data_IF_357397368713
#
_entry.id   IF_357397368713
#
_cell.length_a   1.000
_cell.length_b   1.000
_cell.length_c   1.000
_cell.angle_alpha   90.00
_cell.angle_beta   90.00
_cell.angle_gamma   90.00
#
_symmetry.space_group_name_H-M   'P 1'
#
loop_
_entity.id
_entity.type
_entity.pdbx_description
1 polymer ?
#
# COMPACT_ATOMS: atom_id res chain seq x y z
N UNK A 1 -2.39 -14.32 9.77
CA UNK A 1 -3.05 -15.32 8.96
C UNK A 1 -4.30 -14.87 8.36
N UNK A 2 -4.60 -15.20 7.34
CA UNK A 2 -6.55 -14.83 7.00
C UNK A 2 -6.88 -16.31 6.79
N UNK A 3 -8.18 -16.61 7.44
CA UNK A 3 -8.49 -17.63 7.30
C UNK A 3 -10.32 -17.39 6.94
N UNK A 4 -10.91 -18.00 6.15
CA UNK A 4 -12.29 -17.95 5.13
C UNK A 4 -12.96 -19.44 4.99
N UNK A 5 -14.23 -18.69 5.62
CA UNK A 5 -14.94 -20.03 5.82
C UNK A 5 -16.48 -19.77 5.60
N UNK A 6 -16.90 -20.29 4.54
CA UNK A 6 -18.64 -20.23 4.40
C UNK A 6 -19.63 -21.69 4.14
N UNK A 7 -20.23 -21.49 4.27
CA UNK A 7 -21.73 -22.79 4.09
C UNK A 7 -21.92 -22.73 2.89
N UNK A 8 -21.32 -22.03 2.13
CA UNK A 8 -21.40 -21.54 0.56
C UNK A 8 -20.55 -21.53 -0.34
N UNK A 9 -20.73 -21.89 -1.30
CA UNK A 9 -19.91 -21.59 -2.29
C UNK A 9 -19.58 -20.22 -3.09
N UNK A 10 -18.22 -19.34 -3.12
CA UNK A 10 -18.18 -18.26 -3.50
C UNK A 10 -16.92 -17.89 -3.99
N UNK A 11 -17.06 -16.81 -4.99
CA UNK A 11 -16.04 -16.42 -5.60
C UNK A 11 -15.45 -15.20 -4.90
N UNK A 12 -14.17 -15.15 -4.30
CA UNK A 12 -13.55 -13.92 -3.35
C UNK A 12 -12.17 -13.97 -3.69
N UNK A 13 -11.89 -12.59 -4.06
CA UNK A 13 -9.96 -11.95 -3.43
C UNK A 13 -10.36 -11.39 -1.97
N UNK A 14 -9.26 -11.12 -2.10
CA UNK A 14 -8.77 -10.73 -0.57
C UNK A 14 -7.89 -9.18 -0.90
N UNK A 15 -8.40 -7.72 -0.25
CA UNK A 15 -7.35 -6.83 -0.61
C UNK A 15 -6.55 -6.57 0.88
N UNK A 16 -5.21 -6.84 0.52
CA UNK A 16 -4.59 -6.04 1.63
C UNK A 16 -4.37 -4.34 1.74
N UNK A 17 -4.45 -3.37 2.57
CA UNK A 17 -4.51 -2.34 2.52
C UNK A 17 -3.78 -1.99 4.00
N UNK A 18 -2.26 -1.13 3.66
CA UNK A 18 -1.78 -0.29 5.25
C UNK A 18 -1.11 1.17 4.50
N UNK A 19 -1.44 2.29 4.66
CA UNK A 19 -0.71 3.51 5.24
C UNK A 19 0.14 3.09 5.42
N UNK A 20 1.66 4.13 5.63
CA UNK A 20 2.61 4.17 5.54
C UNK A 20 3.28 5.17 5.95
N UNK A 21 3.93 5.40 7.38
CA UNK A 21 4.49 6.50 7.94
C UNK A 21 6.17 6.30 7.70
N UNK A 22 6.60 5.27 8.51
CA UNK A 22 7.77 4.87 8.25
C UNK A 22 8.79 5.86 8.94
N UNK A 23 8.95 6.28 10.03
CA UNK A 23 9.86 7.07 10.19
C UNK A 23 9.62 7.52 11.71
N UNK A 24 9.86 8.25 12.60
CA UNK A 24 10.05 8.71 14.32
C UNK A 24 8.52 9.21 13.93
N UNK A 25 7.56 9.21 15.65
CA UNK A 25 6.46 9.88 15.56
C UNK A 25 6.48 11.24 15.38
N UNK A 26 7.41 12.03 15.99
CA UNK A 26 7.09 13.41 15.71
C UNK A 26 7.70 13.79 14.00
N UNK A 27 8.19 12.93 12.89
CA UNK A 27 8.42 13.27 11.82
C UNK A 27 7.00 13.24 11.09
N UNK A 28 6.84 11.91 11.04
CA UNK A 28 5.24 11.49 10.91
C UNK A 28 4.26 12.18 10.94
N UNK A 29 4.24 12.66 11.85
CA UNK A 29 3.22 13.61 12.94
C UNK A 29 3.25 14.95 12.49
N UNK A 30 4.22 15.68 12.09
CA UNK A 30 4.38 16.75 11.65
C UNK A 30 3.64 16.77 10.30
N UNK A 31 3.95 15.66 9.11
CA UNK A 31 3.57 16.34 8.45
C UNK A 31 3.52 14.93 7.43
N UNK A 32 2.75 13.75 7.21
CA UNK A 32 2.56 12.77 6.72
C UNK A 32 2.90 12.77 5.36
N UNK A 33 2.05 13.86 4.52
CA UNK A 33 2.73 14.38 3.40
C UNK A 33 4.08 14.43 2.66
N UNK A 34 4.97 15.30 3.48
CA UNK A 34 5.90 15.63 3.47
C UNK A 34 7.21 13.98 3.97
N UNK A 35 6.73 13.60 4.65
CA UNK A 35 7.28 11.63 5.11
C UNK A 35 7.05 11.38 4.17
N UNK A 36 5.68 10.89 3.29
CA UNK A 36 5.83 10.36 2.02
C UNK A 36 6.20 10.46 1.05
N UNK A 37 6.74 11.88 0.46
CA UNK A 37 7.88 12.36 -0.66
C UNK A 37 9.09 11.44 -0.35
N UNK A 38 9.80 10.33 0.93
CA UNK A 38 11.16 10.00 0.87
C UNK A 38 11.04 8.95 0.88
N UNK A 39 9.57 8.44 1.16
CA UNK A 39 9.73 7.01 1.20
C UNK A 39 9.48 6.40 0.11
N UNK A 40 10.86 5.93 -0.62
CA UNK A 40 10.94 5.12 -2.04
C UNK A 40 10.52 4.07 -1.76
N UNK A 41 9.42 3.68 -3.12
CA UNK A 41 9.07 2.26 -3.26
C UNK A 41 10.09 1.78 -4.35
N UNK A 42 10.14 0.51 -4.10
CA UNK A 42 11.17 -0.44 -5.28
C UNK A 42 9.63 -1.62 -5.32
N UNK A 43 9.20 -2.11 -6.64
CA UNK A 43 8.05 -3.16 -6.49
C UNK A 43 9.09 -4.01 -7.47
N UNK A 44 8.81 -5.69 -6.61
CA UNK A 44 9.25 -6.61 -7.44
C UNK A 44 8.49 -7.64 -7.64
N UNK A 45 8.26 -7.82 -8.94
CA UNK A 45 7.34 -8.90 -9.24
C UNK A 45 8.00 -9.80 -10.63
N UNK A 46 7.85 -11.26 -9.64
CA UNK A 46 8.42 -12.31 -10.42
C UNK A 46 7.30 -13.48 -10.35
N UNK A 47 7.29 -14.14 -11.52
CA UNK A 47 5.60 -14.39 -11.76
C UNK A 47 4.40 -14.17 -10.86
N UNK A 48 3.94 -15.07 -10.05
CA UNK A 48 3.06 -14.93 -9.35
C UNK A 48 3.35 -14.15 -7.76
N UNK A 49 3.93 -14.05 -7.55
CA UNK A 49 4.55 -12.81 -6.35
C UNK A 49 5.04 -11.33 -6.84
N UNK A 50 3.81 -10.35 -5.76
CA UNK A 50 3.74 -9.05 -5.52
C UNK A 50 5.29 -8.78 -4.38
N UNK A 51 6.42 -8.30 -4.34
CA UNK A 51 6.75 -7.79 -3.14
C UNK A 51 6.96 -5.95 -3.48
N UNK A 52 6.44 -5.20 -2.47
CA UNK A 52 6.77 -3.73 -2.48
C UNK A 52 7.45 -3.73 -0.90
N UNK A 53 8.69 -2.89 -1.74
CA UNK A 53 10.17 -2.52 -0.57
C UNK A 53 10.14 -1.21 -0.63
N UNK A 54 9.56 -0.58 0.71
CA UNK A 54 9.66 0.39 0.85
C UNK A 54 10.87 1.13 1.52
N UNK A 55 11.44 2.07 1.33
CA UNK A 55 12.89 2.61 2.49
C UNK A 55 12.37 4.18 2.51
N UNK A 56 12.71 4.75 3.82
CA UNK A 56 12.38 5.66 4.31
C UNK A 56 13.85 6.92 3.94
N UNK A 57 14.19 7.77 2.63
CA UNK A 57 15.23 8.15 2.63
C UNK A 57 15.63 9.41 3.16
N UNK A 58 15.21 10.20 3.91
CA UNK A 58 15.43 11.03 5.11
C UNK A 58 15.96 10.43 6.48
N UNK A 59 16.91 10.93 7.26
CA UNK A 59 17.32 10.43 7.98
C UNK A 59 16.29 10.31 8.94
N UNK A 60 16.40 9.41 10.06
CA UNK A 60 15.52 9.34 11.14
C UNK A 60 16.23 9.11 12.38
N UNK A 61 16.97 10.39 12.76
CA UNK A 61 17.77 9.89 13.31
C UNK A 61 19.09 9.04 13.09
N UNK A 62 20.05 8.92 12.25
CA UNK A 62 20.99 8.95 11.91
C UNK A 62 20.20 7.42 10.95
N UNK A 63 19.52 6.66 11.21
CA UNK A 63 19.21 5.75 10.45
C UNK A 63 17.71 5.92 9.09
N UNK A 64 17.87 4.76 8.50
CA UNK A 64 16.84 4.55 6.92
C UNK A 64 15.71 4.03 7.27
N UNK A 65 14.90 3.82 7.63
CA UNK A 65 13.64 2.69 7.82
C UNK A 65 13.81 1.81 6.57
N UNK A 66 13.27 1.12 6.96
CA UNK A 66 12.93 0.28 5.89
C UNK A 66 11.77 -0.85 6.35
N UNK A 67 10.73 -1.40 5.36
CA UNK A 67 9.77 -1.96 4.97
C UNK A 67 9.25 -2.80 4.04
N UNK A 68 9.34 -4.20 4.04
CA UNK A 68 8.58 -5.03 2.81
C UNK A 68 7.38 -5.50 3.19
N UNK A 69 6.58 -5.47 2.46
CA UNK A 69 5.42 -6.15 1.92
C UNK A 69 5.11 -7.09 0.71
N UNK A 70 4.23 -8.04 1.12
CA UNK A 70 3.90 -9.19 0.48
C UNK A 70 2.94 -10.12 1.07
N UNK A 71 2.58 -10.91 -0.31
CA UNK A 71 2.00 -12.27 0.94
C UNK A 71 2.63 -13.76 0.60
N UNK A 72 2.47 -14.45 1.48
CA UNK A 72 2.70 -15.87 1.46
C UNK A 72 2.41 -16.79 0.12
N UNK A 73 0.98 -16.17 -0.64
CA UNK A 73 -0.11 -16.62 -1.71
C UNK A 73 0.59 -15.33 -2.82
N UNK A 74 -0.02 -15.78 -3.54
CA UNK A 74 0.02 -15.23 -5.38
C UNK A 74 -0.89 -13.98 -5.17
N UNK A 75 0.10 -12.91 -5.67
CA UNK A 75 -0.77 -11.84 -6.15
C UNK A 75 -0.97 -11.76 -7.35
N UNK A 76 -2.34 -10.99 -7.77
CA UNK A 76 -2.31 -10.40 -8.68
C UNK A 76 -2.25 -9.03 -9.39
N UNK A 77 -2.36 -7.87 -8.48
CA UNK A 77 -2.00 -6.34 -8.59
C UNK A 77 -1.59 -5.97 -7.23
N UNK A 78 -1.38 -4.29 -7.25
CA UNK A 78 -1.10 -3.80 -5.93
C UNK A 78 -1.01 -2.26 -6.72
N UNK A 79 -1.11 -1.49 -5.31
CA UNK A 79 -0.67 -0.13 -5.63
C UNK A 79 -0.15 0.34 -4.56
N UNK A 80 0.74 1.83 -4.40
CA UNK A 80 2.17 2.25 -3.37
C UNK A 80 1.47 3.95 -2.97
N UNK A 81 0.18 4.19 -3.43
CA UNK A 81 -0.18 5.54 -2.95
C UNK A 81 -1.82 5.73 -2.86
N UNK A 82 -1.95 6.35 -1.81
CA UNK A 82 -3.93 6.36 -1.20
C UNK A 82 -4.48 6.82 -2.04
N UNK A 83 -4.44 7.29 -2.99
CA UNK A 83 -4.91 8.35 -4.42
C UNK A 83 -5.07 7.22 -5.57
N UNK A 84 -4.23 6.30 -5.36
CA UNK A 84 -4.66 5.22 -6.30
C UNK A 84 -5.69 4.17 -5.83
N UNK A 85 -5.66 3.95 -4.74
CA UNK A 85 -6.32 2.93 -3.81
C UNK A 85 -7.80 4.26 -3.39
N UNK A 86 -8.01 5.00 -2.60
CA UNK A 86 -9.04 5.59 -2.19
C UNK A 86 -9.93 6.45 -3.75
N UNK A 87 -8.86 7.06 -4.52
CA UNK A 87 -9.39 8.13 -5.37
C UNK A 87 -9.73 9.46 -4.97
N UNK A 88 -10.22 10.33 -5.35
CA UNK A 88 -10.53 11.64 -5.27
C UNK A 88 -12.19 11.70 -4.81
N UNK A 89 -12.89 11.17 -5.43
CA UNK A 89 -14.31 10.73 -5.28
C UNK A 89 -14.88 9.95 -3.69
N UNK A 90 -13.21 9.44 -3.40
CA UNK A 90 -13.85 8.57 -2.14
C UNK A 90 -14.35 9.75 -0.98
N UNK A 91 -14.03 10.94 -0.65
CA UNK A 91 -14.62 12.24 -0.05
C UNK A 91 -15.87 12.85 0.07
N UNK A 92 -16.46 12.25 -1.13
CA UNK A 92 -18.27 12.42 -1.26
C UNK A 92 -18.95 11.29 -1.04
N UNK A 93 -18.23 9.56 -1.71
CA UNK A 93 -18.64 8.54 -2.09
C UNK A 93 -18.47 7.65 -0.59
N UNK A 94 -17.43 8.14 0.17
CA UNK A 94 -16.96 6.68 1.17
C UNK A 94 -16.52 5.62 0.71
N UNK A 95 -16.44 5.11 -0.60
CA UNK A 95 -16.41 3.98 -1.14
C UNK A 95 -14.64 4.21 -1.82
N UNK A 96 -13.65 3.47 -1.49
CA UNK A 96 -12.53 3.28 -2.15
C UNK A 96 -12.57 3.22 -3.85
N UNK A 97 -12.14 3.76 -4.49
CA UNK A 97 -11.87 3.98 -5.96
C UNK A 97 -11.66 2.25 -6.10
N UNK A 98 -10.48 1.98 -6.04
CA UNK A 98 -9.55 0.57 -6.29
C UNK A 98 -11.10 -0.71 -5.42
N UNK A 99 -11.41 -0.29 -4.71
CA UNK A 99 -12.62 -1.48 -4.48
C UNK A 99 -13.90 -1.33 -4.94
N UNK A 100 -14.05 -0.67 -6.44
CA UNK A 100 -14.83 -0.86 -7.50
C UNK A 100 -14.15 -1.65 -9.06
N UNK A 101 -12.73 -1.85 -9.01
CA UNK A 101 -12.33 -2.21 -9.93
C UNK A 101 -12.04 -4.11 -9.43
N UNK A 102 -11.36 -4.34 -11.08
CA UNK A 102 -11.39 -5.90 -10.55
C UNK A 102 -9.68 -6.16 -10.14
N UNK A 103 -9.22 -4.98 -10.40
CA UNK A 103 -7.70 -4.87 -10.31
C UNK A 103 -6.88 -3.80 -9.50
N UNK A 104 -6.19 -3.55 -8.60
CA UNK A 104 -5.60 -2.25 -8.24
C UNK A 104 -4.85 -2.15 -9.44
N UNK A 105 -4.06 -0.50 -9.47
CA UNK A 105 -3.26 0.64 -10.43
C UNK A 105 -2.31 -0.42 -11.33
N UNK A 106 -1.71 -1.46 -10.22
CA UNK A 106 -0.44 -2.44 -11.19
C UNK A 106 0.33 -1.22 -11.13
N UNK A 107 0.76 0.00 -10.52
CA UNK A 107 1.73 1.31 -10.64
C UNK A 107 2.33 1.56 -9.50
N UNK A 108 3.83 1.15 -9.40
CA UNK A 108 4.16 2.65 -8.11
C UNK A 108 4.23 3.76 -8.47
N UNK A 109 3.38 4.60 -7.85
CA UNK A 109 3.20 5.81 -7.72
C UNK A 109 3.65 6.74 -6.86
N UNK A 110 4.95 7.52 -6.61
CA UNK A 110 5.52 8.03 -6.04
C UNK A 110 4.59 9.30 -5.61
N UNK A 111 4.31 9.90 -4.42
CA UNK A 111 3.10 11.11 -4.21
C UNK A 111 3.66 11.17 -2.71
N UNK A 112 2.15 12.16 -2.18
CA UNK A 112 2.31 12.52 -0.63
C UNK A 112 1.76 11.09 0.52
N UNK A 113 1.15 10.71 -0.25
CA UNK A 113 0.18 9.20 0.44
C UNK A 113 0.49 7.88 0.22
N UNK A 114 1.75 7.51 1.05
CA UNK A 114 2.65 6.58 1.05
C UNK A 114 1.94 5.62 1.50
N UNK A 115 1.02 4.56 0.45
CA UNK A 115 0.02 3.26 1.04
C UNK A 115 -0.09 1.88 0.31
N UNK A 116 0.60 1.22 0.69
CA UNK A 116 0.93 -0.25 0.19
C UNK A 116 -0.47 -1.00 0.13
N UNK A 117 -1.29 -1.47 -0.99
CA UNK A 117 -2.45 -1.97 -1.14
C UNK A 117 -1.95 -3.69 -2.10
N UNK A 118 -2.16 -4.97 -1.82
CA UNK A 118 -1.67 -5.74 -2.43
C UNK A 118 -3.28 -6.90 -2.88
#
# INVERSE_FOLDING_TARGET
>A
TVDLSSESAYQADLTYVQDLGLGESSFVESNEAYASQYIDHLVIKEAETITVCSRQNQSQSGKYPYLQQGAFGALKSYSTDGFQFYGTAYKQTNIPLAMKQADLANQKYQYEFALTAL
#
